data_IF_866042364799
#
_entry.id   IF_866042364799
#
_cell.length_a   1.000
_cell.length_b   1.000
_cell.length_c   1.000
_cell.angle_alpha   90.00
_cell.angle_beta   90.00
_cell.angle_gamma   90.00
#
_symmetry.space_group_name_H-M   'P 1'
#
loop_
_entity.id
_entity.type
_entity.pdbx_description
1 polymer ?
#
# COMPACT_ATOMS: atom_id res chain seq x y z
N UNK A 1 11.10 14.64 -11.98
CA UNK A 1 10.45 13.52 -12.51
C UNK A 1 9.65 14.19 -11.32
N UNK A 2 7.98 13.74 -11.55
CA UNK A 2 7.17 13.56 -10.48
C UNK A 2 7.20 12.43 -9.59
N UNK A 3 7.13 12.64 -8.55
CA UNK A 3 7.26 11.97 -6.99
C UNK A 3 6.08 10.52 -7.33
N UNK A 4 5.17 10.51 -7.51
CA UNK A 4 4.89 9.22 -8.19
C UNK A 4 4.88 8.60 -8.78
N UNK A 5 5.60 9.36 -9.76
CA UNK A 5 5.65 8.56 -11.23
C UNK A 5 6.69 7.64 -11.15
N UNK A 6 8.10 8.50 -10.31
CA UNK A 6 9.27 7.66 -10.11
C UNK A 6 8.82 6.42 -8.65
N UNK A 7 7.97 6.84 -7.83
CA UNK A 7 7.52 5.28 -6.66
C UNK A 7 6.73 4.52 -7.12
N UNK A 8 5.97 5.11 -8.00
CA UNK A 8 5.37 3.95 -9.09
C UNK A 8 6.54 2.77 -9.91
N UNK A 9 7.59 3.18 -10.35
CA UNK A 9 8.81 2.24 -11.05
C UNK A 9 9.42 1.30 -9.71
N UNK A 10 9.22 1.46 -8.46
CA UNK A 10 10.01 0.88 -7.93
C UNK A 10 8.96 -0.48 -6.76
N UNK A 11 9.37 -0.99 -6.04
CA UNK A 11 9.19 -2.50 -5.70
C UNK A 11 8.82 -1.94 -4.21
N UNK A 12 7.33 -2.29 -3.32
CA UNK A 12 8.04 -2.53 -1.91
C UNK A 12 8.72 -2.42 -0.80
N UNK A 13 9.22 -3.26 -1.36
CA UNK A 13 10.78 -4.32 -0.64
C UNK A 13 12.11 -3.30 -0.99
N UNK A 14 12.22 -2.87 -2.36
CA UNK A 14 13.12 -1.83 -2.77
C UNK A 14 12.46 0.05 -1.83
N UNK A 15 11.39 0.11 -1.94
CA UNK A 15 11.06 1.16 -1.32
C UNK A 15 11.40 1.48 0.30
N UNK A 16 10.96 -0.07 1.21
CA UNK A 16 11.36 -0.64 2.37
C UNK A 16 12.95 -0.50 2.77
N UNK A 17 13.96 -0.60 1.87
CA UNK A 17 15.31 -0.48 2.06
C UNK A 17 15.56 0.69 1.69
N UNK A 18 14.88 1.92 1.09
CA UNK A 18 15.39 3.13 1.02
C UNK A 18 15.31 3.84 1.80
N UNK A 19 13.75 3.32 2.70
CA UNK A 19 13.29 4.39 3.91
C UNK A 19 14.43 4.35 4.78
N UNK A 20 14.93 2.96 4.84
CA UNK A 20 16.08 2.40 6.30
C UNK A 20 17.16 3.06 5.97
N UNK A 21 18.07 3.92 4.64
CA UNK A 21 19.11 4.48 4.99
C UNK A 21 18.44 5.89 5.66
N UNK A 22 17.46 6.63 6.02
CA UNK A 22 17.23 7.56 6.69
C UNK A 22 17.17 7.68 7.91
N UNK A 23 17.22 6.45 8.23
CA UNK A 23 16.97 6.44 10.13
C UNK A 23 15.58 7.06 10.49
N UNK A 24 14.61 7.10 9.78
CA UNK A 24 13.29 7.76 10.35
C UNK A 24 12.27 7.50 11.66
N UNK A 25 12.75 5.93 11.24
CA UNK A 25 11.98 5.01 11.69
C UNK A 25 12.32 3.54 12.20
N UNK A 26 12.13 2.87 13.02
CA UNK A 26 12.52 1.47 13.13
C UNK A 26 12.05 0.26 12.21
N UNK A 27 13.11 -0.33 11.95
CA UNK A 27 12.75 -1.01 10.65
C UNK A 27 11.75 -2.33 10.34
N UNK A 28 11.52 -2.72 11.96
CA UNK A 28 9.89 -3.10 11.65
C UNK A 28 8.47 -2.49 11.99
N UNK A 29 8.58 -0.98 11.19
CA UNK A 29 7.30 -0.71 11.63
C UNK A 29 7.02 0.24 10.25
N UNK A 30 5.50 0.62 9.99
CA UNK A 30 5.26 1.34 8.94
C UNK A 30 5.41 0.49 7.70
N UNK A 31 4.73 -0.71 7.47
CA UNK A 31 4.32 -1.48 7.13
C UNK A 31 3.07 -2.49 7.36
N UNK A 32 2.17 -3.22 6.99
CA UNK A 32 1.08 -4.07 6.69
C UNK A 32 1.70 -5.21 7.55
N UNK A 33 0.42 -5.99 7.83
CA UNK A 33 1.05 -7.47 8.18
C UNK A 33 0.92 -8.34 6.42
N UNK A 34 1.49 -9.65 6.62
CA UNK A 34 1.81 -9.99 5.54
C UNK A 34 1.43 -10.50 4.36
N UNK A 35 -0.52 -10.60 5.00
CA UNK A 35 -1.30 -11.66 4.39
C UNK A 35 -2.12 -10.30 3.49
N UNK A 36 -2.33 -9.02 3.77
CA UNK A 36 -2.60 -8.10 2.74
C UNK A 36 -1.56 -7.55 2.12
N UNK A 37 -2.29 -7.88 0.76
CA UNK A 37 -1.33 -7.50 -0.69
C UNK A 37 -2.38 -6.91 -1.53
N UNK A 38 -1.43 -6.51 -2.77
CA UNK A 38 -2.31 -6.34 -4.17
C UNK A 38 -2.67 -6.98 -4.97
N UNK A 39 -3.62 -7.46 -5.46
CA UNK A 39 -4.50 -8.32 -5.90
C UNK A 39 -3.91 -8.45 -7.49
N UNK A 40 -3.64 -8.03 -8.17
CA UNK A 40 -3.42 -7.28 -9.66
C UNK A 40 -2.23 -6.49 -9.71
N UNK A 41 -0.87 -7.73 -9.81
CA UNK A 41 0.75 -7.29 -9.94
C UNK A 41 0.52 -6.64 -11.29
N UNK A 42 -0.05 -7.45 -12.04
CA UNK A 42 0.34 -6.32 -13.61
C UNK A 42 -0.31 -4.35 -13.67
N UNK A 43 -0.97 -4.49 -12.77
CA UNK A 43 -1.24 -2.94 -12.80
C UNK A 43 0.04 -1.63 -11.97
N UNK A 44 1.14 -3.07 -11.61
CA UNK A 44 2.42 -2.10 -11.21
C UNK A 44 1.71 -1.38 -9.40
N UNK A 45 2.59 -0.79 -8.76
CA UNK A 45 2.25 -0.10 -7.58
C UNK A 45 1.24 0.78 -7.35
N UNK A 46 0.61 0.51 -6.62
CA UNK A 46 -0.49 1.85 -5.82
C UNK A 46 0.40 2.44 -4.90
N UNK A 47 0.51 3.54 -5.36
CA UNK A 47 0.68 4.89 -4.68
C UNK A 47 -0.06 5.92 -5.22
N UNK A 48 -0.07 6.61 -4.01
CA UNK A 48 -1.05 7.85 -3.70
C UNK A 48 -1.40 7.96 -2.15
N UNK A 49 -1.97 9.22 -2.18
CA UNK A 49 -2.55 9.86 -0.53
C UNK A 49 -3.60 9.19 0.05
N UNK A 50 -3.67 9.10 1.31
CA UNK A 50 -4.39 8.27 1.97
C UNK A 50 -5.83 8.64 2.20
N UNK A 51 -6.37 7.91 2.01
CA UNK A 51 -8.36 8.77 2.52
C UNK A 51 -8.60 8.25 3.31
N UNK A 52 -8.98 7.90 4.50
CA UNK A 52 -8.89 7.31 5.14
C UNK A 52 -10.58 6.75 5.81
N UNK A 53 -10.80 5.77 6.22
CA UNK A 53 -12.40 5.42 6.59
C UNK A 53 -12.42 4.38 7.52
N UNK A 54 -13.39 4.18 8.28
CA UNK A 54 -14.05 2.91 8.92
C UNK A 54 -15.44 2.34 8.70
N UNK A 55 -14.95 0.82 8.64
CA UNK A 55 -16.34 0.43 7.99
C UNK A 55 -16.50 -1.02 9.11
N UNK A 56 -18.36 -1.23 8.82
CA UNK A 56 -18.70 -2.55 9.78
C UNK A 56 -19.20 -3.22 8.68
N UNK A 57 -19.32 -4.94 8.87
CA UNK A 57 -20.23 -5.82 7.75
C UNK A 57 -21.16 -6.24 8.27
N UNK A 58 -21.32 -6.72 10.34
CA UNK A 58 -21.41 -7.78 10.09
C UNK A 58 -23.14 -6.97 10.95
N UNK A 59 -23.13 -6.26 11.68
CA UNK A 59 -24.08 -5.51 12.30
C UNK A 59 -25.18 -5.13 11.21
N UNK A 60 -26.44 -5.14 11.07
CA UNK A 60 -27.07 -4.11 10.64
C UNK A 60 -27.38 -2.79 10.82
N UNK A 61 -26.91 -1.57 9.99
CA UNK A 61 -26.45 -0.33 10.45
C UNK A 61 -28.31 0.19 10.77
N UNK A 62 -27.94 1.19 12.27
CA UNK A 62 -28.65 2.10 12.54
C UNK A 62 -28.26 2.98 12.20
N UNK A 63 -29.37 3.90 10.98
CA UNK A 63 -29.25 5.07 10.21
C UNK A 63 -28.68 6.14 11.22
N UNK A 64 -28.56 6.43 12.54
CA UNK A 64 -27.39 7.20 13.19
C UNK A 64 -26.93 7.46 13.54
N UNK A 65 -25.92 5.65 12.88
CA UNK A 65 -24.73 5.49 13.11
C UNK A 65 -23.77 5.26 11.65
N UNK A 66 -24.47 5.26 10.41
CA UNK A 66 -24.27 5.50 9.51
C UNK A 66 -23.55 6.81 8.87
N UNK A 67 -21.92 7.09 8.37
CA UNK A 67 -21.40 7.99 7.94
C UNK A 67 -22.54 8.54 6.45
N UNK A 68 -22.47 9.69 6.34
CA UNK A 68 -23.54 10.46 4.62
C UNK A 68 -22.01 9.59 3.81
N UNK A 69 -22.49 9.85 2.46
CA UNK A 69 -22.13 9.15 1.36
C UNK A 69 -21.47 10.68 0.71
N UNK A 70 -22.15 11.12 0.63
CA UNK A 70 -21.91 12.72 -0.35
C UNK A 70 -20.87 13.23 0.92
N UNK A 71 -21.05 13.50 2.36
CA UNK A 71 -19.94 13.80 2.57
C UNK A 71 -18.47 13.04 2.42
N UNK A 72 -18.51 11.85 2.73
CA UNK A 72 -17.53 11.36 2.21
C UNK A 72 -17.05 11.42 0.88
N UNK A 73 -17.63 11.51 0.24
CA UNK A 73 -16.84 12.11 -1.27
C UNK A 73 -16.41 12.92 -1.06
N UNK A 74 -17.33 14.74 -0.69
CA UNK A 74 -16.47 15.70 -0.53
C UNK A 74 -14.96 15.69 0.23
N UNK A 75 -14.48 14.58 1.19
CA UNK A 75 -13.87 14.31 2.56
C UNK A 75 -12.67 13.48 1.00
N UNK A 76 -13.05 12.83 0.16
CA UNK A 76 -12.05 12.35 -0.94
C UNK A 76 -11.82 13.02 -1.39
N UNK A 77 -12.39 13.99 -1.92
CA UNK A 77 -11.98 15.52 -2.95
C UNK A 77 -10.98 16.58 -2.30
N UNK A 78 -11.11 16.43 -0.76
CA UNK A 78 -10.28 17.26 -0.01
C UNK A 78 -8.90 16.53 -0.15
N UNK A 79 -8.45 15.71 -0.44
CA UNK A 79 -7.30 14.89 -0.42
C UNK A 79 -6.65 15.27 -1.78
N UNK A 80 -5.30 15.08 -1.84
CA UNK A 80 -4.62 15.29 -3.05
C UNK A 80 -4.44 14.22 -4.03
N UNK A 81 -5.13 14.22 -5.62
CA UNK A 81 -5.11 13.12 -6.47
C UNK A 81 -3.62 12.34 -6.63
N UNK A 82 -2.81 11.37 -6.72
CA UNK A 82 -3.74 10.43 -6.59
C UNK A 82 -4.03 10.02 -5.39
N UNK A 83 -5.29 9.15 -5.24
CA UNK A 83 -5.85 8.98 -3.92
C UNK A 83 -5.69 7.40 -3.82
N UNK A 84 -5.16 7.02 -2.43
CA UNK A 84 -5.64 5.41 -2.14
C UNK A 84 -6.35 5.50 -0.51
N UNK A 85 -7.43 5.29 -1.46
CA UNK A 85 -8.84 4.79 -0.09
C UNK A 85 -7.66 3.73 0.68
N UNK A 86 -8.44 4.03 2.48
CA UNK A 86 -7.58 3.43 3.28
C UNK A 86 -8.48 2.79 4.32
N UNK A 87 -9.31 1.71 4.18
CA UNK A 87 -10.40 1.17 4.79
C UNK A 87 -10.19 0.23 5.69
N UNK A 88 -10.49 0.10 7.04
CA UNK A 88 -10.28 -0.73 8.54
C UNK A 88 -11.87 -0.78 8.99
N UNK A 89 -11.57 -2.23 8.80
CA UNK A 89 -12.52 -2.89 9.36
C UNK A 89 -13.03 -2.97 10.96
N UNK A 90 -14.10 -3.31 11.41
CA UNK A 90 -14.35 -2.58 13.00
C UNK A 90 -14.93 -3.96 13.11
N UNK A 91 -15.05 -4.85 12.09
CA UNK A 91 -15.39 -6.27 13.05
C UNK A 91 -14.86 -7.74 13.42
N UNK A 92 -14.76 -8.43 14.09
CA UNK A 92 -14.02 -9.61 14.70
C UNK A 92 -14.77 -10.37 14.38
N UNK A 93 -14.35 -11.89 13.65
CA UNK A 93 -13.58 -11.39 12.63
C UNK A 93 -13.60 -10.60 11.45
N UNK A 94 -12.26 -10.00 10.96
CA UNK A 94 -12.73 -8.86 9.55
C UNK A 94 -13.04 -9.82 8.71
N UNK A 95 -13.54 -8.80 7.24
CA UNK A 95 -13.75 -9.23 6.47
C UNK A 95 -15.04 -10.06 5.72
N UNK A 96 -16.36 -9.83 6.69
CA UNK A 96 -17.46 -10.86 6.87
C UNK A 96 -18.33 -10.25 5.49
N UNK A 97 -18.23 -9.09 4.90
CA UNK A 97 -18.82 -8.32 4.03
C UNK A 97 -17.62 -7.68 3.58
N UNK A 98 -18.07 -7.65 2.28
CA UNK A 98 -17.09 -6.88 0.45
C UNK A 98 -17.80 -5.63 0.65
N UNK A 99 -17.26 -4.46 0.79
CA UNK A 99 -17.43 -2.99 0.75
C UNK A 99 -16.98 -3.02 -0.69
N UNK A 100 -16.12 -3.10 -1.19
CA UNK A 100 -15.36 -2.95 -2.48
C UNK A 100 -16.14 -3.70 -3.35
N UNK A 101 -16.08 -3.42 -4.95
CA UNK A 101 -16.71 -4.35 -5.78
C UNK A 101 -16.87 -3.27 -6.73
N UNK A 102 -17.65 -3.69 -8.07
CA UNK A 102 -17.12 -2.73 -9.17
C UNK A 102 -17.69 -1.33 -9.12
N UNK A 103 -18.60 -1.69 -7.99
CA UNK A 103 -19.38 0.00 -8.09
C UNK A 103 -18.74 1.03 -7.52
N UNK A 104 -18.16 0.82 -6.21
CA UNK A 104 -17.53 1.67 -5.41
C UNK A 104 -15.96 1.95 -6.23
N UNK A 105 -15.59 0.79 -7.13
CA UNK A 105 -14.17 1.11 -7.72
C UNK A 105 -14.14 2.15 -8.75
N UNK A 106 -15.29 1.68 -9.24
CA UNK A 106 -16.04 2.94 -10.75
C UNK A 106 -15.95 4.28 -10.13
N UNK A 107 -16.92 4.63 -8.86
CA UNK A 107 -17.32 5.70 -8.23
C UNK A 107 -15.67 6.19 -7.83
N UNK A 108 -15.01 5.82 -7.26
CA UNK A 108 -13.88 6.17 -6.51
C UNK A 108 -12.97 6.25 -7.46
N UNK A 109 -12.68 5.53 -8.44
CA UNK A 109 -11.44 6.20 -9.88
C UNK A 109 -12.03 7.23 -10.06
N UNK A 110 -13.19 7.53 -10.74
CA UNK A 110 -13.83 9.11 -11.12
C UNK A 110 -13.55 10.12 -10.05
N UNK A 111 -13.69 10.09 -9.24
CA UNK A 111 -13.07 10.54 -7.90
C UNK A 111 -11.84 10.65 -7.66
N UNK A 112 -10.69 10.28 -8.98
CA UNK A 112 -9.61 10.11 -8.42
C UNK A 112 -8.41 9.20 -7.54
N UNK A 113 -9.21 8.26 -7.16
CA UNK A 113 -8.86 7.03 -6.57
C UNK A 113 -7.65 6.22 -7.60
N UNK A 114 -6.95 5.89 -7.63
CA UNK A 114 -5.91 4.89 -7.70
C UNK A 114 -6.22 3.05 -7.17
N UNK A 115 -7.19 2.63 -5.95
CA UNK A 115 -7.43 1.80 -5.45
C UNK A 115 -7.76 1.67 -3.85
N UNK A 116 -7.54 0.67 -3.34
CA UNK A 116 -8.15 0.62 -2.22
C UNK A 116 -6.75 -0.34 -1.36
N UNK A 117 -6.86 0.00 -0.09
CA UNK A 117 -6.11 -0.69 1.29
C UNK A 117 -7.00 -1.23 2.33
N UNK A 118 -7.32 -1.80 2.70
CA UNK A 118 -7.73 -2.73 3.43
C UNK A 118 -7.88 -3.72 4.19
N UNK A 119 -8.32 -4.29 5.37
CA UNK A 119 -8.44 -5.36 6.11
C UNK A 119 -9.32 -6.52 6.01
N UNK A 120 -10.70 -5.07 5.25
CA UNK A 120 -11.48 -5.73 4.84
C UNK A 120 -11.78 -6.70 3.43
N UNK A 121 -13.21 -7.16 3.27
CA UNK A 121 -13.10 -7.74 1.74
C UNK A 121 -13.41 -6.80 0.96
N UNK A 122 -12.94 -7.55 -0.31
CA UNK A 122 -13.44 -7.26 -2.28
C UNK A 122 -13.88 -8.09 -2.39
N UNK A 123 -14.45 -8.03 -3.28
CA UNK A 123 -15.45 -8.43 -4.41
C UNK A 123 -15.26 -8.31 -6.10
N UNK A 124 -15.94 -8.75 -7.23
CA UNK A 124 -15.96 -8.59 -8.12
C UNK A 124 -14.28 -8.01 -9.19
N UNK A 125 -13.43 -9.05 -8.72
CA UNK A 125 -12.16 -9.05 -9.02
C UNK A 125 -11.88 -8.82 -10.68
N UNK A 126 -12.96 -9.44 -11.54
CA UNK A 126 -12.20 -9.37 -12.61
C UNK A 126 -12.84 -8.30 -13.42
N UNK A 127 -14.04 -7.63 -12.79
CA UNK A 127 -14.28 -6.56 -13.16
C UNK A 127 -13.44 -5.48 -12.87
N UNK A 128 -12.96 -5.63 -11.83
CA UNK A 128 -11.94 -4.24 -11.48
C UNK A 128 -10.17 -4.45 -11.63
N UNK A 129 -10.33 -5.25 -11.89
CA UNK A 129 -8.87 -5.50 -12.70
C UNK A 129 -8.99 -4.83 -13.95
N UNK A 130 -10.09 -5.46 -15.23
CA UNK A 130 -10.14 -4.93 -16.11
C UNK A 130 -10.38 -3.47 -16.23
N UNK A 131 -11.05 -2.54 -15.04
CA UNK A 131 -11.09 -1.40 -14.90
C UNK A 131 -9.96 -0.48 -14.63
N UNK A 132 -8.94 -1.37 -14.20
CA UNK A 132 -7.55 -0.73 -13.73
C UNK A 132 -7.44 0.21 -12.42
N UNK A 133 -8.45 -0.61 -11.58
CA UNK A 133 -8.24 -0.28 -9.72
C UNK A 133 -7.93 -0.87 -9.30
N UNK A 134 -6.56 -0.58 -8.23
CA UNK A 134 -5.58 -1.59 -7.25
C UNK A 134 -6.40 -1.97 -6.49
N UNK A 135 -7.18 -3.17 -5.96
CA UNK A 135 -7.07 -4.38 -4.45
C UNK A 135 -5.75 -4.34 -3.76
N UNK A 136 -5.92 -3.48 -2.53
CA UNK A 136 -5.16 -4.17 -1.73
C UNK A 136 -5.20 -4.64 -0.60
N UNK A 137 -5.72 -6.32 -0.28
CA UNK A 137 -6.45 -6.72 0.48
C UNK A 137 -5.84 -8.21 1.24
N UNK A 138 -6.45 -9.04 2.43
CA UNK A 138 -6.52 -10.26 2.50
C UNK A 138 -7.64 -11.17 2.31
N UNK A 139 -8.50 -10.60 2.06
CA UNK A 139 -9.94 -11.07 1.81
C UNK A 139 -10.87 -10.79 0.98
N UNK A 140 -11.60 -11.84 0.09
CA UNK A 140 -12.24 -11.65 -0.68
C UNK A 140 -13.42 -12.55 -0.18
N UNK A 141 -14.77 -11.54 -0.35
CA UNK A 141 -16.29 -12.19 0.28
C UNK A 141 -17.16 -12.69 -0.80
N UNK A 142 -18.05 -13.16 -0.89
CA UNK A 142 -18.88 -13.29 -2.25
C UNK A 142 -20.28 -12.15 -2.03
N UNK A 143 -19.98 -11.81 -1.19
CA UNK A 143 -21.50 -10.87 -0.02
C UNK A 143 -21.46 -9.64 0.23
N UNK A 144 -22.00 -8.32 0.42
CA UNK A 144 -21.53 -7.46 1.06
C UNK A 144 -21.97 -7.05 2.53
N UNK A 145 -23.00 -8.61 2.46
CA UNK A 145 -23.46 -8.20 3.94
C UNK A 145 -23.88 -7.48 4.13
N UNK A 146 -23.91 -6.73 5.61
CA UNK A 146 -24.94 -5.60 6.22
C UNK A 146 -23.66 -4.16 5.87
N UNK A 147 -22.83 -4.50 4.64
CA UNK A 147 -21.55 -3.22 4.90
C UNK A 147 -21.94 -1.86 5.37
N UNK A 148 -21.12 -0.94 6.26
CA UNK A 148 -21.67 0.40 5.86
C UNK A 148 -20.74 0.91 6.60
N UNK A 149 -20.21 2.00 5.93
CA UNK A 149 -19.48 3.39 6.40
C UNK A 149 -20.05 3.48 8.34
N UNK A 150 -18.55 3.34 9.31
CA UNK A 150 -19.31 4.33 10.37
C UNK A 150 -18.80 5.79 10.47
N UNK A 151 -17.35 6.10 9.78
CA UNK A 151 -16.69 7.32 9.94
C UNK A 151 -15.59 7.27 9.11
N UNK A 152 -15.32 8.48 8.88
CA UNK A 152 -13.99 8.87 8.29
C UNK A 152 -13.47 10.39 8.50
N UNK A 153 -11.79 10.11 7.71
CA UNK A 153 -11.19 11.12 8.06
C UNK A 153 -10.36 11.07 9.12
N UNK A 154 -10.20 10.02 9.99
CA UNK A 154 -9.54 9.98 11.75
C UNK A 154 -8.34 9.08 10.95
N UNK A 155 -7.05 9.02 11.83
CA UNK A 155 -6.45 7.91 12.08
C UNK A 155 -7.19 6.39 12.03
N UNK A 156 -6.57 5.71 10.53
CA UNK A 156 -6.76 4.06 10.90
C UNK A 156 -6.05 2.99 11.32
N UNK A 157 -6.38 2.18 11.62
CA UNK A 157 -5.30 1.05 11.92
C UNK A 157 -5.45 -0.71 10.95
N UNK A 158 -4.61 -0.64 9.49
CA UNK A 158 -5.20 -1.20 8.91
C UNK A 158 -3.68 -2.71 8.81
N UNK A 159 -4.10 -3.82 8.77
CA UNK A 159 -3.40 -5.11 9.13
C UNK A 159 -2.07 -4.60 10.03
N UNK A 160 -1.86 -3.67 11.05
CA UNK A 160 -1.36 -3.16 11.99
C UNK A 160 -0.85 -1.70 11.95
N UNK A 161 -0.98 -1.61 10.66
CA UNK A 161 -0.19 -0.38 9.85
C UNK A 161 -0.91 0.90 10.53
N UNK A 162 -0.73 1.87 11.03
CA UNK A 162 -1.21 2.90 11.44
C UNK A 162 -1.18 4.31 10.49
N UNK A 163 -2.43 4.68 9.80
CA UNK A 163 -2.20 5.64 8.31
C UNK A 163 -3.53 7.09 8.86
N UNK A 164 -3.03 7.58 8.62
CA UNK A 164 -3.26 8.96 8.73
C UNK A 164 -4.20 9.96 7.35
N UNK A 165 -4.86 10.35 7.40
CA UNK A 165 -5.12 11.44 6.08
C UNK A 165 -3.88 11.68 5.62
N UNK A 166 -4.08 11.46 4.34
CA UNK A 166 -2.59 12.51 3.68
C UNK A 166 -1.38 11.61 3.60
N UNK A 167 -1.29 10.75 4.38
CA UNK A 167 -0.55 9.68 4.30
C UNK A 167 0.38 9.29 3.32
N UNK A 168 1.30 9.16 2.33
CA UNK A 168 1.71 8.75 1.32
C UNK A 168 2.01 7.13 1.24
N UNK A 169 1.18 6.37 0.95
CA UNK A 169 0.81 4.94 0.51
C UNK A 169 1.43 4.65 -0.69
N UNK A 170 2.31 3.18 -0.28
CA UNK A 170 3.07 2.31 -0.78
C UNK A 170 2.58 0.97 -0.78
N UNK A 171 1.88 0.64 -2.34
CA UNK A 171 1.58 -1.08 -2.20
C UNK A 171 1.73 -1.57 -3.17
N UNK A 172 2.25 -2.99 -3.07
CA UNK A 172 2.13 -3.92 -4.43
C UNK A 172 1.65 -5.72 -3.67
N UNK A 173 2.31 -6.35 -4.29
CA UNK A 173 2.04 -7.98 -4.17
C UNK A 173 3.04 -8.58 -2.61
N UNK A 174 4.21 -7.40 -2.48
CA UNK A 174 4.64 -8.13 -1.52
C UNK A 174 4.15 -7.70 -0.05
N UNK A 175 3.03 -6.13 -0.01
CA UNK A 175 2.51 -5.46 1.18
C UNK A 175 1.81 -4.15 0.72
N UNK A 176 1.90 -3.42 1.82
CA UNK A 176 1.54 -2.20 1.63
C UNK A 176 2.67 -1.37 3.24
N UNK A 177 3.19 -0.21 2.36
CA UNK A 177 3.83 0.42 3.72
C UNK A 177 3.41 2.17 3.10
N UNK A 178 4.18 3.16 4.48
CA UNK A 178 3.48 4.60 4.56
C UNK A 178 4.74 4.90 4.22
N UNK A 179 4.99 6.00 3.36
CA UNK A 179 6.72 6.65 3.31
C UNK A 179 6.23 7.98 3.83
N UNK A 180 7.15 8.05 4.71
CA UNK A 180 7.53 9.56 5.55
C UNK A 180 8.05 10.87 4.74
N UNK A 181 7.18 11.56 5.19
CA UNK A 181 7.47 12.84 3.87
C UNK A 181 8.83 13.16 3.86
N UNK A 182 9.32 13.88 4.95
CA UNK A 182 10.49 14.37 5.00
C UNK A 182 11.53 13.96 4.10
N UNK A 183 11.15 12.32 3.30
CA UNK A 183 12.49 11.48 2.91
C UNK A 183 11.87 11.25 1.51
N UNK A 184 10.57 11.58 1.16
CA UNK A 184 9.65 11.18 -0.23
C UNK A 184 10.22 11.82 -1.42
N UNK A 185 11.18 12.87 -1.70
CA UNK A 185 11.73 13.51 -2.80
C UNK A 185 12.97 12.83 -2.80
N UNK A 186 14.00 12.41 -1.79
CA UNK A 186 14.69 11.83 -1.75
C UNK A 186 14.98 9.85 -2.26
N UNK A 187 13.80 9.59 -2.04
CA UNK A 187 13.54 8.40 -1.81
C UNK A 187 14.17 7.41 -2.97
N UNK A 188 13.33 7.37 -4.11
CA UNK A 188 13.91 7.09 -5.46
C UNK A 188 15.37 7.12 -5.47
N UNK A 189 15.93 8.25 -5.02
CA UNK A 189 17.67 8.34 -5.18
C UNK A 189 18.49 7.53 -4.59
N UNK A 190 17.97 7.02 -3.09
CA UNK A 190 18.11 6.41 -2.30
C UNK A 190 18.12 5.07 -2.77
N UNK A 191 17.32 5.11 -3.37
CA UNK A 191 16.57 3.24 -3.54
C UNK A 191 17.41 2.93 -5.10
N UNK A 192 17.83 3.74 -5.61
CA UNK A 192 18.58 3.42 -7.13
C UNK A 192 19.84 3.29 -6.90
N UNK A 193 20.80 3.93 -5.71
CA UNK A 193 22.11 3.72 -5.21
C UNK A 193 21.85 2.48 -4.47
N UNK A 194 21.26 1.83 -3.57
CA UNK A 194 21.30 0.62 -3.21
C UNK A 194 21.35 -0.36 -4.39
N UNK A 195 20.19 -0.66 -5.36
CA UNK A 195 20.09 -1.16 -6.24
C UNK A 195 21.07 -1.53 -7.33
N UNK A 196 22.22 -0.29 -7.54
CA UNK A 196 23.45 0.20 -8.40
C UNK A 196 24.33 -0.76 -7.65
N UNK A 197 24.19 -1.48 -6.05
CA UNK A 197 25.28 -1.75 -4.91
C UNK A 197 25.05 -3.11 -4.98
N UNK A 198 23.71 -3.78 -5.00
CA UNK A 198 23.42 -4.57 -5.43
C UNK A 198 23.58 -5.44 -6.45
N UNK A 199 23.38 -4.89 -7.27
CA UNK A 199 23.65 -5.33 -9.36
C UNK A 199 24.94 -5.78 -9.15
N UNK A 200 26.03 -5.00 -8.16
CA UNK A 200 27.24 -5.75 -8.15
C UNK A 200 27.46 -7.22 -8.52
N UNK A 201 26.88 -7.10 -6.71
CA UNK A 201 26.97 -8.65 -6.03
C UNK A 201 26.43 -9.81 -6.86
N UNK A 202 25.12 -9.25 -7.31
CA UNK A 202 24.39 -10.10 -8.07
C UNK A 202 24.94 -10.17 -9.60
N UNK A 203 25.93 -9.86 -9.82
CA UNK A 203 26.33 -9.95 -11.51
C UNK A 203 27.34 -10.71 -11.00
N UNK A 204 28.30 -10.16 -9.92
CA UNK A 204 29.11 -11.01 -9.66
C UNK A 204 28.80 -12.97 -9.25
N UNK A 205 28.21 -12.92 -8.64
CA UNK A 205 27.28 -14.07 -8.31
C UNK A 205 26.72 -15.07 -9.83
N UNK A 206 26.55 -14.31 -10.58
CA UNK A 206 26.41 -15.01 -11.80
C UNK A 206 27.65 -15.00 -12.66
N UNK A 207 28.78 -14.30 -12.39
CA UNK A 207 30.32 -14.81 -13.43
C UNK A 207 30.65 -15.86 -13.62
N UNK A 208 30.92 -16.03 -14.70
CA UNK A 208 31.79 -17.46 -14.30
C UNK A 208 33.20 -17.52 -13.96
N UNK A 209 33.46 -16.42 -13.56
CA UNK A 209 34.62 -16.17 -12.66
C UNK A 209 34.55 -15.87 -10.93
N UNK A 210 33.15 -16.66 -10.87
CA UNK A 210 32.74 -16.55 -9.50
C UNK A 210 33.67 -17.64 -8.55
N UNK A 211 33.67 -16.89 -7.09
CA UNK A 211 34.66 -17.96 -6.28
C UNK A 211 34.09 -16.95 -5.18
N UNK A 212 34.13 -18.14 -4.08
CA UNK A 212 33.45 -17.88 -2.83
C UNK A 212 34.53 -16.74 -1.68
N UNK A 213 35.65 -16.67 -2.31
CA UNK A 213 36.50 -15.50 -1.46
C UNK A 213 36.48 -14.25 -2.08
N UNK A 214 36.52 -14.00 -3.28
CA UNK A 214 35.97 -13.14 -4.01
C UNK A 214 34.75 -12.61 -3.92
N UNK A 215 33.74 -13.02 -3.56
CA UNK A 215 32.58 -12.35 -3.07
C UNK A 215 32.37 -11.77 -1.84
N UNK A 216 33.14 -12.53 -0.76
CA UNK A 216 34.05 -11.99 0.31
C UNK A 216 34.42 -10.58 0.27
N UNK A 217 35.35 -10.49 -0.55
CA UNK A 217 35.73 -8.76 -0.76
C UNK A 217 34.94 -8.33 -1.26
N UNK A 218 33.99 -8.36 -2.39
CA UNK A 218 33.16 -7.64 -2.88
C UNK A 218 32.38 -7.30 -2.17
N UNK A 219 31.88 -7.75 -1.28
CA UNK A 219 30.40 -8.12 -0.02
C UNK A 219 31.04 -7.01 1.19
N UNK A 220 32.35 -6.68 1.40
CA UNK A 220 32.80 -5.77 2.36
C UNK A 220 32.94 -4.49 1.68
N UNK A 221 33.46 -4.48 0.20
CA UNK A 221 33.45 -2.74 -0.15
C UNK A 221 31.99 -2.48 -1.08
N UNK A 222 31.04 -3.46 -0.77
CA UNK A 222 29.56 -2.53 -1.10
C UNK A 222 28.93 -2.79 0.10
N UNK A 223 28.97 -3.22 1.05
CA UNK A 223 28.39 -3.32 2.28
C UNK A 223 28.78 -2.82 3.92
N UNK A 224 30.09 -2.37 4.19
CA UNK A 224 31.01 -2.61 5.05
C UNK A 224 30.13 -2.01 6.12
N UNK A 225 30.44 -3.05 6.73
CA UNK A 225 29.98 -3.37 8.51
C UNK A 225 28.73 -4.18 8.69
N UNK A 226 28.14 -4.56 7.35
CA UNK A 226 27.14 -5.69 7.94
C UNK A 226 27.52 -7.09 7.75
N UNK A 227 29.01 -7.68 8.44
CA UNK A 227 28.92 -8.89 8.43
C UNK A 227 29.95 -9.03 9.50
#
# INVERSE_FOLDING_TARGET
MDLIHALKKISSPSVANGIETFNVRPRNQGFVSSEIRALFPELGPLVGYAVTALIRAEPAPVPAHRASTFAWWDHVLSIPAPRVVVVHDLDDPRGQGAQWGEVQANIHKALGCAGVLTDGSVRDLDEVRALGFQFATAHVSVSHAYVHMVDFGLPVKVGGLWVKPGDLIHADHHGALTIPPEIADRLAEAVATIEADERKIIAYCQSPTFFAEGLKELYKQVRPGTY
#
